data_IF_262009611830
#
_entry.id   IF_262009611830
#
_cell.length_a   1.000
_cell.length_b   1.000
_cell.length_c   1.000
_cell.angle_alpha   90.00
_cell.angle_beta   90.00
_cell.angle_gamma   90.00
#
_symmetry.space_group_name_H-M   'P 1'
#
loop_
_entity.id
_entity.type
_entity.pdbx_description
1 polymer ?
#
# COMPACT_ATOMS: atom_id res chain seq x y z
N UNK A 1 -9.84 8.10 -3.53
CA UNK A 1 -9.23 7.66 -2.10
C UNK A 1 -8.63 9.08 -1.27
N UNK A 2 -8.73 9.54 -0.06
CA UNK A 2 -8.01 10.11 0.19
C UNK A 2 -6.82 10.25 1.46
N UNK A 3 -5.72 10.47 1.04
CA UNK A 3 -3.97 10.26 1.46
C UNK A 3 -4.48 10.19 2.95
N UNK A 4 -4.76 11.41 3.27
CA UNK A 4 -4.67 11.21 5.18
C UNK A 4 -5.64 10.57 5.65
N UNK A 5 -6.88 10.10 5.07
CA UNK A 5 -7.90 8.62 5.72
C UNK A 5 -6.66 7.70 5.57
N UNK A 6 -5.75 7.14 4.44
CA UNK A 6 -4.71 6.32 4.43
C UNK A 6 -3.86 6.18 5.54
N UNK A 7 -3.03 7.09 5.27
CA UNK A 7 -2.40 7.48 6.84
C UNK A 7 -3.16 7.22 8.22
N UNK A 8 -4.10 7.48 8.67
CA UNK A 8 -4.69 7.19 9.63
C UNK A 8 -5.05 5.64 9.80
N UNK A 9 -5.57 4.73 8.86
CA UNK A 9 -5.70 3.73 7.94
C UNK A 9 -4.38 2.85 8.70
N UNK A 10 -3.71 2.71 8.25
CA UNK A 10 -1.81 2.38 8.03
C UNK A 10 -1.54 2.43 9.39
N UNK A 11 -1.87 3.77 10.19
CA UNK A 11 -1.54 3.93 11.57
C UNK A 11 -2.09 3.42 12.62
N UNK A 12 -3.52 2.90 12.53
CA UNK A 12 -4.22 2.31 12.96
C UNK A 12 -3.77 0.62 12.93
N UNK A 13 -3.60 0.42 12.13
CA UNK A 13 -2.89 -1.42 11.34
C UNK A 13 -1.72 -1.19 12.39
N UNK A 14 -0.54 -0.46 12.06
CA UNK A 14 0.70 -0.67 12.61
C UNK A 14 0.74 -0.74 14.19
N UNK A 15 -0.28 0.61 14.54
CA UNK A 15 -0.18 0.41 16.02
C UNK A 15 -0.60 -1.23 16.64
N UNK A 16 -1.59 -2.00 15.73
CA UNK A 16 -2.30 -3.20 16.08
C UNK A 16 -1.41 -3.95 16.05
N UNK A 17 -0.26 -3.83 14.99
CA UNK A 17 0.64 -5.28 14.93
C UNK A 17 2.19 -4.98 15.99
N UNK A 18 2.36 -3.61 15.67
CA UNK A 18 2.84 -3.27 17.13
C UNK A 18 2.60 -4.09 18.61
N UNK A 19 1.48 -3.59 18.80
CA UNK A 19 1.43 -3.92 20.25
C UNK A 19 1.30 -5.62 20.18
N UNK A 20 0.69 -6.24 19.37
CA UNK A 20 1.02 -8.07 18.97
C UNK A 20 2.03 -8.62 19.02
N UNK A 21 3.31 -7.63 18.46
CA UNK A 21 4.26 -8.02 18.41
C UNK A 21 5.64 -7.41 19.22
N UNK A 22 4.81 -6.74 20.84
CA UNK A 22 5.94 -5.25 21.60
C UNK A 22 6.96 -4.82 21.12
N UNK A 23 6.25 -4.22 19.97
CA UNK A 23 6.83 -3.12 19.35
C UNK A 23 6.84 -1.83 20.58
N UNK A 24 7.24 -1.01 20.94
CA UNK A 24 7.13 0.19 21.19
C UNK A 24 7.14 1.83 20.57
N UNK A 25 8.37 1.57 19.67
CA UNK A 25 8.47 2.60 18.82
C UNK A 25 8.89 1.70 17.38
N UNK A 26 8.14 2.42 16.23
CA UNK A 26 8.54 2.02 14.61
C UNK A 26 9.38 3.31 13.89
N UNK A 27 10.57 2.45 13.27
CA UNK A 27 11.38 3.32 12.82
C UNK A 27 11.01 3.27 10.89
N UNK A 28 10.52 2.28 10.68
CA UNK A 28 10.84 2.39 9.15
C UNK A 28 9.29 1.47 8.94
N UNK A 29 8.29 2.20 8.02
CA UNK A 29 7.85 1.39 7.45
C UNK A 29 7.68 1.63 5.81
N UNK A 30 7.16 -0.33 5.30
CA UNK A 30 7.32 -0.21 3.86
C UNK A 30 5.53 -0.85 3.73
N UNK A 31 5.44 0.12 2.84
CA UNK A 31 3.82 -0.10 2.19
C UNK A 31 3.57 -0.35 0.75
N UNK A 32 2.66 -1.16 0.43
CA UNK A 32 2.59 -1.37 -0.67
C UNK A 32 1.63 -0.95 -0.99
N UNK A 33 1.33 -0.36 -2.62
CA UNK A 33 0.04 0.39 -2.52
C UNK A 33 0.01 0.27 -4.39
N UNK A 34 -1.35 -0.70 -4.63
CA UNK A 34 -1.46 -0.48 -6.59
C UNK A 34 -1.60 0.75 -7.01
N UNK A 35 -1.23 0.66 -8.21
CA UNK A 35 -1.80 2.08 -9.14
C UNK A 35 -3.26 2.63 -9.14
N UNK A 36 -3.94 1.11 -9.41
CA UNK A 36 -5.67 1.71 -9.12
C UNK A 36 -5.77 2.39 -7.83
N UNK A 37 -5.06 2.41 -6.79
CA UNK A 37 -5.55 3.08 -6.08
C UNK A 37 -5.80 5.02 -5.66
N UNK A 38 -5.00 5.60 -7.07
CA UNK A 38 -5.15 6.18 -7.59
C UNK A 38 -4.27 7.38 -6.35
N UNK A 39 -3.28 7.07 -5.88
CA UNK A 39 -2.56 7.81 -4.60
C UNK A 39 -1.02 8.13 -4.93
N UNK A 40 -1.30 10.02 -4.48
CA UNK A 40 0.08 10.67 -4.90
C UNK A 40 1.14 10.22 -3.70
N UNK A 41 2.25 9.51 -4.22
CA UNK A 41 2.95 9.18 -2.63
C UNK A 41 3.30 10.22 -1.85
N UNK A 42 4.02 11.77 -2.57
CA UNK A 42 4.46 12.55 -2.03
C UNK A 42 3.61 13.08 -0.91
N UNK A 43 1.91 12.95 -1.32
CA UNK A 43 1.00 13.90 -0.58
C UNK A 43 0.68 12.33 0.80
N UNK A 44 0.69 10.72 0.16
CA UNK A 44 0.93 10.42 1.77
C UNK A 44 1.42 10.67 2.40
N UNK A 45 2.74 10.20 2.05
CA UNK A 45 4.45 10.98 3.08
C UNK A 45 4.23 11.51 3.63
N UNK A 46 3.60 13.44 3.73
CA UNK A 46 3.19 14.24 4.23
C UNK A 46 2.43 13.93 5.15
N UNK A 47 0.87 13.28 4.75
CA UNK A 47 -0.09 13.14 5.63
C UNK A 47 0.20 11.90 6.71
N UNK A 48 0.84 11.08 6.25
CA UNK A 48 1.77 9.66 7.21
C UNK A 48 2.49 10.71 8.11
N UNK A 49 3.28 11.38 7.80
CA UNK A 49 4.00 12.46 9.15
C UNK A 49 3.72 12.81 9.88
N UNK A 50 2.32 14.11 9.45
CA UNK A 50 1.76 14.77 10.47
C UNK A 50 0.89 13.79 11.14
N UNK A 51 0.27 12.97 10.91
CA UNK A 51 -0.90 11.63 11.50
C UNK A 51 -0.22 10.84 12.38
N UNK A 52 1.18 10.89 11.91
CA UNK A 52 1.99 10.11 13.04
C UNK A 52 2.62 10.60 14.37
N UNK A 53 2.48 11.48 14.55
CA UNK A 53 2.73 12.45 15.80
C UNK A 53 1.78 11.95 16.93
N UNK A 54 2.57 11.21 17.79
CA UNK A 54 2.13 11.21 19.61
C UNK A 54 1.82 9.66 18.83
N UNK A 55 1.98 9.16 17.97
CA UNK A 55 1.62 7.62 18.00
C UNK A 55 2.85 6.79 17.80
N UNK A 56 2.80 5.37 18.01
CA UNK A 56 4.01 4.31 17.99
C UNK A 56 5.40 4.50 16.87
N UNK A 57 4.81 5.13 15.68
CA UNK A 57 4.97 5.40 13.94
C UNK A 57 5.71 6.86 14.21
N UNK A 58 5.89 7.92 15.55
CA UNK A 58 6.37 9.49 15.77
C UNK A 58 7.47 9.03 15.08
N UNK A 59 8.05 10.26 13.93
CA UNK A 59 9.28 9.99 13.31
C UNK A 59 9.91 8.99 11.79
N UNK A 60 9.03 7.93 12.09
CA UNK A 60 9.62 6.46 11.22
C UNK A 60 9.18 7.06 9.81
N UNK A 61 10.20 6.51 8.89
CA UNK A 61 10.20 6.46 7.86
C UNK A 61 9.71 5.31 6.79
N UNK A 62 8.75 6.35 5.86
CA UNK A 62 7.42 5.58 5.07
C UNK A 62 8.24 5.40 3.65
N UNK A 63 8.15 4.55 3.38
CA UNK A 63 8.76 3.93 2.11
C UNK A 63 7.66 3.10 1.22
N UNK A 64 7.34 3.66 0.09
CA UNK A 64 6.52 3.18 -1.18
C UNK A 64 6.37 2.56 -2.06
N UNK A 65 6.07 1.25 -2.11
CA UNK A 65 6.32 0.59 -3.38
C UNK A 65 4.84 0.71 -4.54
N UNK A 66 5.37 1.06 -5.35
CA UNK A 66 3.65 1.06 -6.15
C UNK A 66 3.85 0.00 -7.23
N UNK A 67 2.48 -0.88 -6.69
CA UNK A 67 2.65 -2.23 -7.51
C UNK A 67 1.69 -1.91 -8.80
N UNK A 68 2.28 -2.11 -10.12
CA UNK A 68 1.83 -2.26 -11.23
C UNK A 68 0.26 -2.61 -11.73
N UNK A 69 -0.44 -2.04 -12.27
CA UNK A 69 -2.03 -2.98 -12.84
C UNK A 69 -1.82 -3.89 -13.47
N UNK A 70 -2.07 -5.18 -13.26
CA UNK A 70 -2.14 -6.00 -14.20
C UNK A 70 -3.58 -7.23 -14.06
N UNK A 71 -4.33 -7.25 -15.37
CA UNK A 71 -5.40 -8.03 -15.57
C UNK A 71 -4.97 -9.30 -16.39
N UNK A 72 -5.96 -10.37 -16.51
CA UNK A 72 -5.88 -11.65 -16.79
C UNK A 72 -7.05 -11.65 -17.42
N UNK A 73 -6.52 -12.16 -19.08
CA UNK A 73 -7.87 -12.47 -19.87
C UNK A 73 -8.06 -14.05 -19.98
N UNK A 74 -8.95 -14.74 -19.63
CA UNK A 74 -9.39 -16.03 -19.84
C UNK A 74 -9.61 -16.41 -20.77
N UNK A 75 -9.67 -15.88 -21.78
CA UNK A 75 -10.10 -16.26 -23.14
C UNK A 75 -9.06 -16.60 -23.87
N UNK A 76 -7.62 -15.33 -23.64
CA UNK A 76 -6.50 -16.07 -24.30
C UNK A 76 -5.16 -16.35 -23.21
N UNK A 77 -6.03 -16.80 -21.70
CA UNK A 77 -5.12 -17.45 -20.83
C UNK A 77 -3.93 -16.81 -21.11
N UNK A 78 -3.98 -15.43 -20.58
CA UNK A 78 -2.52 -14.63 -20.61
C UNK A 78 -3.28 -13.53 -19.86
N UNK A 79 -1.66 -12.86 -18.99
CA UNK A 79 -1.53 -11.83 -17.98
C UNK A 79 -1.12 -10.67 -18.60
N UNK A 80 -1.49 -9.78 -18.41
CA UNK A 80 -1.23 -8.57 -19.29
C UNK A 80 -0.77 -7.32 -18.55
N UNK A 81 -0.11 -6.05 -18.99
CA UNK A 81 0.33 -4.88 -17.99
C UNK A 81 -0.82 -3.98 -18.43
N UNK A 82 -1.33 -3.02 -17.82
CA UNK A 82 -2.09 -2.01 -17.42
C UNK A 82 -1.50 -1.03 -17.17
N UNK A 83 -1.46 0.21 -18.23
CA UNK A 83 -0.57 1.60 -18.07
C UNK A 83 -1.61 2.60 -18.03
N UNK A 84 -3.05 2.40 -17.97
CA UNK A 84 -3.84 3.58 -17.59
C UNK A 84 -4.35 3.56 -16.66
N UNK A 85 -5.33 4.94 -16.41
CA UNK A 85 -5.70 4.87 -14.63
C UNK A 85 -7.59 4.11 -14.96
N UNK A 86 -7.85 3.51 -16.07
CA UNK A 86 -9.21 2.80 -16.07
C UNK A 86 -9.26 1.86 -15.41
N UNK A 87 -10.89 1.75 -14.93
CA UNK A 87 -10.67 0.94 -14.04
C UNK A 87 -11.13 -0.40 -14.94
N UNK A 88 -11.72 -0.21 -16.46
CA UNK A 88 -12.11 -1.25 -17.41
C UNK A 88 -10.09 -1.77 -17.86
N UNK A 89 -10.22 -2.91 -18.24
CA UNK A 89 -9.12 -3.91 -18.95
C UNK A 89 -9.32 -4.33 -19.62
N UNK A 90 -8.84 -4.08 -20.77
CA UNK A 90 -9.02 -4.64 -22.35
C UNK A 90 -7.55 -5.50 -23.01
N UNK A 91 -8.25 -6.79 -22.86
CA UNK A 91 -6.81 -7.99 -23.25
C UNK A 91 -6.33 -7.54 -24.67
N UNK A 92 -4.72 -7.32 -24.96
CA UNK A 92 -3.60 -6.37 -25.74
C UNK A 92 -4.06 -7.48 -27.08
N UNK A 93 -4.61 -8.60 -26.84
CA UNK A 93 -4.07 -9.85 -27.83
C UNK A 93 -6.03 -10.45 -28.22
N UNK A 94 -6.87 -9.92 -27.58
CA UNK A 94 -8.21 -10.13 -28.19
C UNK A 94 -9.40 -8.79 -28.03
N UNK A 95 -8.75 -7.92 -27.50
CA UNK A 95 -9.91 -6.57 -27.64
C UNK A 95 -11.00 -6.87 -26.39
N UNK A 96 -10.84 -8.04 -25.76
CA UNK A 96 -11.97 -8.40 -24.85
C UNK A 96 -12.02 -8.25 -23.46
N UNK A 97 -12.79 -7.79 -22.38
CA UNK A 97 -12.49 -7.07 -21.05
C UNK A 97 -11.80 -8.35 -20.03
N UNK A 98 -11.15 -7.55 -19.46
CA UNK A 98 -10.08 -8.67 -18.73
C UNK A 98 -11.37 -9.48 -17.68
N UNK A 99 -10.68 -10.54 -17.25
CA UNK A 99 -11.92 -11.68 -16.18
C UNK A 99 -11.74 -11.14 -14.80
N UNK A 100 -10.52 -10.87 -14.43
CA UNK A 100 -9.73 -10.08 -13.05
C UNK A 100 -8.87 -9.23 -12.84
N UNK A 101 -8.37 -8.38 -12.10
CA UNK A 101 -7.58 -7.23 -11.90
C UNK A 101 -7.09 -8.29 -11.30
N UNK A 102 -5.61 -8.70 -11.73
CA UNK A 102 -4.63 -9.76 -10.53
C UNK A 102 -3.69 -9.05 -9.73
N UNK A 103 -3.62 -7.59 -10.16
CA UNK A 103 -2.23 -6.44 -9.31
C UNK A 103 -2.86 -5.12 -9.83
N UNK A 104 -2.85 -4.26 -8.67
CA UNK A 104 -3.35 -3.04 -8.91
C UNK A 104 -3.96 -2.33 -7.69
N UNK A 105 -4.36 -2.67 -6.49
CA UNK A 105 -5.54 -2.12 -5.79
C UNK A 105 -4.80 -3.10 -4.43
N UNK A 106 -3.44 -3.31 -4.00
CA UNK A 106 -3.27 -3.30 -2.84
C UNK A 106 -2.99 -1.83 -2.06
N UNK A 107 -3.36 -2.06 -0.83
CA UNK A 107 -3.04 -0.86 0.24
C UNK A 107 -2.54 -1.90 1.41
N UNK A 108 -1.47 -2.06 1.51
CA UNK A 108 -0.99 -2.77 2.73
C UNK A 108 0.53 -2.80 3.05
N UNK A 109 0.54 -3.09 4.63
CA UNK A 109 1.85 -2.66 5.51
C UNK A 109 2.98 -4.06 4.91
N UNK A 110 3.84 -4.10 3.76
CA UNK A 110 4.84 -5.07 3.77
C UNK A 110 5.43 -5.37 5.01
N UNK A 111 6.42 -4.95 6.02
CA UNK A 111 6.84 -4.67 6.61
C UNK A 111 7.09 -3.65 7.31
N UNK A 112 7.38 -4.28 8.78
CA UNK A 112 7.93 -2.47 9.33
C UNK A 112 8.85 -3.04 10.47
N UNK A 113 9.84 -2.19 10.64
CA UNK A 113 11.24 -1.98 11.90
C UNK A 113 10.84 -1.48 12.94
N UNK A 114 10.97 -1.70 14.24
CA UNK A 114 10.94 -1.39 15.39
C UNK A 114 11.99 -1.62 16.23
N UNK A 115 11.71 -1.19 17.55
CA UNK A 115 12.28 -1.57 18.76
C UNK A 115 11.55 -1.78 20.09
N UNK A 116 11.82 -2.42 20.91
CA UNK A 116 11.23 -3.13 21.77
C UNK A 116 11.49 -2.51 23.42
N UNK A 117 10.51 -2.04 24.09
CA UNK A 117 11.17 -1.24 25.31
C UNK A 117 11.67 -2.15 26.81
N UNK A 118 11.54 -3.94 26.05
CA UNK A 118 11.54 -5.27 27.01
C UNK A 118 13.03 -5.59 27.00
N UNK A 119 14.16 -4.63 26.36
CA UNK A 119 15.60 -4.39 26.38
C UNK A 119 16.44 -4.24 27.45
N UNK A 120 16.66 -5.16 28.62
CA UNK A 120 17.56 -4.68 29.43
C UNK A 120 19.01 -4.71 28.81
#
# INVERSE_FOLDING_TARGET
MNELSIAYGLLKDLQHESEKHGVSRVSRVHVRIGRLCTIVPEVLTFAFETASEGTVAEGAELSIAVVPARGRCDKCNIDFDVETDTSVFFCPQCGGVAAEVISGRELEIALFRGTSETTS
#
